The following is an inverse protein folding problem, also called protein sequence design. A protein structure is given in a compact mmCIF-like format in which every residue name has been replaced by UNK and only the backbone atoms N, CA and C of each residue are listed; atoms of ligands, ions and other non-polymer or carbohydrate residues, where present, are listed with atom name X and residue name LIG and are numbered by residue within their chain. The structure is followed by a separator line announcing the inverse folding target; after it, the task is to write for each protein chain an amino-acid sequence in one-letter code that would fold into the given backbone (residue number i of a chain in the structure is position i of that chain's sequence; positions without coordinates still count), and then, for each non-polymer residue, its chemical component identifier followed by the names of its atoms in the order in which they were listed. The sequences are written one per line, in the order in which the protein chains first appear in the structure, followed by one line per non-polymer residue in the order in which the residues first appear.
data_IF_633735452155
#
_entry.id   IF_633735452155
#
_cell.length_a   1.000
_cell.length_b   1.000
_cell.length_c   1.000
_cell.angle_alpha   90.00
_cell.angle_beta   90.00
_cell.angle_gamma   90.00
#
_symmetry.space_group_name_H-M   'P 1'
#
loop_
_entity.id
_entity.type
_entity.pdbx_description
1 polymer ?
#
# COMPACT_ATOMS: atom_id res chain seq x y z
N UNK A 1 4.49 -1.27 -12.84
CA UNK A 1 3.23 -1.37 -12.30
C UNK A 1 3.27 -1.46 -10.96
N UNK A 2 1.97 -0.31 -10.38
CA UNK A 2 1.91 -0.12 -9.33
C UNK A 2 0.25 -0.26 -8.61
N UNK A 3 0.56 -1.41 -7.32
CA UNK A 3 -0.48 -2.52 -7.17
C UNK A 3 -0.94 -2.13 -5.92
N UNK A 4 -1.10 -0.76 -5.36
CA UNK A 4 -1.31 -0.57 -3.82
C UNK A 4 -2.79 -1.44 -3.27
N UNK A 5 -3.76 -1.55 -4.26
CA UNK A 5 -4.61 -2.52 -4.26
C UNK A 5 -3.98 -3.41 -3.75
N UNK A 6 -3.51 -4.26 -4.26
CA UNK A 6 -2.66 -5.92 -3.57
C UNK A 6 -2.15 -5.73 -2.10
N UNK A 7 -1.63 -4.25 -2.29
CA UNK A 7 -0.70 -3.74 -0.66
C UNK A 7 -1.81 -3.50 0.63
N UNK A 8 -2.96 -2.70 -0.01
CA UNK A 8 -3.97 -2.21 0.99
C UNK A 8 -4.66 -3.93 2.04
N UNK A 9 -4.51 -5.04 0.61
CA UNK A 9 -5.10 -6.08 1.35
C UNK A 9 -3.98 -6.92 2.44
N UNK A 10 -2.98 -7.19 1.65
CA UNK A 10 -1.86 -7.33 2.54
C UNK A 10 -1.61 -6.84 3.84
N UNK A 11 -1.41 -5.72 4.10
CA UNK A 11 -1.32 -4.68 5.05
C UNK A 11 -2.25 -5.13 6.27
N UNK A 12 -3.36 -5.07 5.40
CA UNK A 12 -4.81 -5.62 6.46
C UNK A 12 -5.23 -6.78 7.29
N UNK A 13 -4.51 -8.10 6.21
CA UNK A 13 -4.57 -9.35 6.50
C UNK A 13 -3.17 -9.48 7.60
N UNK A 14 -1.90 -8.95 7.07
CA UNK A 14 -0.71 -8.98 8.24
C UNK A 14 -1.03 -8.07 9.61
N UNK A 15 -1.67 -7.33 9.41
CA UNK A 15 -1.89 -6.27 10.59
C UNK A 15 -3.64 -6.83 11.51
N UNK A 16 -4.11 -8.07 10.98
CA UNK A 16 -5.13 -8.75 11.49
C UNK A 16 -4.62 -10.05 11.89
N UNK A 17 -3.44 -10.60 11.47
CA UNK A 17 -2.87 -11.70 12.26
C UNK A 17 -2.20 -11.25 13.12
N UNK A 18 -1.29 -10.45 13.46
CA UNK A 18 -0.67 -9.81 14.22
C UNK A 18 -1.53 -8.97 15.28
N UNK A 19 -2.99 -8.63 14.99
CA UNK A 19 -3.03 -8.18 16.35
C UNK A 19 -4.17 -9.57 17.01
N UNK A 20 -4.70 -10.62 16.54
CA UNK A 20 -5.48 -11.70 16.42
C UNK A 20 -4.48 -12.28 17.64
N UNK A 21 -3.01 -12.42 17.49
CA UNK A 21 -2.57 -13.01 18.61
C UNK A 21 -2.59 -12.11 20.00
N UNK A 22 -3.85 -13.01 20.62
CA UNK A 22 -3.90 -12.57 21.84
C UNK A 22 -2.76 -12.79 22.96
N UNK A 23 -1.57 -12.23 23.23
CA UNK A 23 -0.86 -12.21 24.39
C UNK A 23 -2.16 -11.58 25.36
N UNK A 24 -2.47 -13.14 26.26
CA UNK A 24 -3.23 -12.88 27.65
C UNK A 24 -2.25 -11.92 28.29
N UNK A 25 -2.26 -10.58 28.81
CA UNK A 25 -1.75 -9.48 29.33
C UNK A 25 -2.97 -9.70 30.90
N UNK A 26 -2.69 -10.64 31.78
CA UNK A 26 -3.34 -10.13 32.64
C UNK A 26 -2.95 -9.42 33.31
N UNK A 27 -3.22 -7.83 33.25
CA UNK A 27 -2.99 -6.46 34.16
C UNK A 27 -4.02 -5.48 34.53
N UNK A 28 -4.36 -6.05 36.15
CA UNK A 28 -4.88 -4.87 36.83
C UNK A 28 -5.37 -3.38 36.36
N UNK A 29 -6.38 -2.85 36.36
CA UNK A 29 -6.69 -1.31 35.93
C UNK A 29 -5.52 -0.73 36.35
N UNK A 30 -4.67 0.34 35.73
CA UNK A 30 -3.51 1.02 35.85
C UNK A 30 -3.83 2.17 34.95
N UNK A 31 -5.13 2.84 35.40
CA UNK A 31 -5.66 4.10 34.09
C UNK A 31 -4.84 4.64 33.47
N UNK A 32 -3.59 4.94 33.33
CA UNK A 32 -2.66 5.60 32.30
C UNK A 32 -1.91 4.94 31.58
N UNK A 33 -1.23 3.75 32.29
CA UNK A 33 -0.42 3.10 31.20
C UNK A 33 -1.24 2.18 30.24
N UNK A 34 -2.60 1.80 30.66
CA UNK A 34 -2.67 1.24 29.19
C UNK A 34 -3.49 1.48 27.98
N UNK A 35 -4.00 2.76 28.72
CA UNK A 35 -5.01 3.87 27.38
C UNK A 35 -3.66 4.30 26.38
N UNK A 36 -2.39 4.73 27.38
CA UNK A 36 -1.49 4.35 26.07
C UNK A 36 -0.81 3.80 25.43
N UNK A 37 -0.69 2.17 25.83
CA UNK A 37 -0.17 0.89 25.30
C UNK A 37 -1.54 0.69 23.82
N UNK A 38 -2.60 1.08 24.21
CA UNK A 38 -3.58 0.61 23.32
C UNK A 38 -3.76 1.96 22.52
N UNK A 39 -3.49 3.25 22.33
CA UNK A 39 -3.11 3.79 21.49
C UNK A 39 -1.48 4.11 20.65
N UNK A 40 -0.97 3.51 21.53
CA UNK A 40 0.07 3.02 20.65
C UNK A 40 -0.35 1.83 19.21
N UNK A 41 -0.72 1.22 19.91
CA UNK A 41 -1.21 -0.13 19.12
C UNK A 41 -1.87 0.25 17.87
N UNK A 42 -3.11 0.85 18.37
CA UNK A 42 -4.14 1.20 17.20
C UNK A 42 -2.92 2.58 16.36
N UNK A 43 -2.24 2.95 16.76
CA UNK A 43 -1.43 3.80 15.95
C UNK A 43 -0.32 3.28 14.73
N UNK A 44 0.16 1.79 15.79
CA UNK A 44 1.12 0.87 14.60
C UNK A 44 0.24 -0.15 13.22
N UNK A 45 -0.93 -0.23 14.38
CA UNK A 45 -2.19 -0.51 12.93
C UNK A 45 -2.64 0.22 11.83
N UNK A 46 -2.86 1.43 12.08
CA UNK A 46 -3.42 1.83 11.34
C UNK A 46 -2.20 2.62 10.01
N UNK A 47 -1.18 2.89 10.82
CA UNK A 47 0.13 3.17 10.33
C UNK A 47 0.69 1.84 9.74
N UNK A 48 0.83 1.09 9.94
CA UNK A 48 1.03 -0.06 8.88
C UNK A 48 0.11 -0.64 7.42
N UNK A 49 -1.11 -0.37 7.51
CA UNK A 49 -1.77 -0.41 6.48
C UNK A 49 -1.53 0.67 6.02
N UNK A 50 -1.69 2.20 6.03
CA UNK A 50 -1.47 3.10 5.55
C UNK A 50 0.13 2.69 4.54
N UNK A 51 1.38 2.58 5.66
CA UNK A 51 2.18 2.33 5.05
C UNK A 51 2.68 1.53 3.96
N UNK A 52 1.65 0.45 3.87
CA UNK A 52 1.53 -0.41 2.41
C UNK A 52 1.22 0.33 1.54
N UNK A 53 0.66 1.37 1.46
CA UNK A 53 -0.17 1.65 0.16
C UNK A 53 0.99 3.29 0.02
N UNK A 54 0.99 4.07 1.03
CA UNK A 54 1.78 5.29 0.71
C UNK A 54 3.37 5.43 -0.47
N UNK A 55 4.21 4.08 -0.10
CA UNK A 55 5.47 4.44 -0.91
C UNK A 55 4.99 4.41 -2.58
N UNK A 56 3.70 4.17 -2.83
CA UNK A 56 3.16 4.20 -4.46
C UNK A 56 2.89 5.99 -4.33
N UNK A 57 2.61 6.58 -3.48
CA UNK A 57 2.16 8.31 -3.52
C UNK A 57 3.21 8.92 -4.36
N UNK A 58 4.39 8.51 -4.70
CA UNK A 58 5.38 8.97 -5.11
C UNK A 58 5.52 9.00 -6.97
N UNK A 59 4.28 8.10 -7.35
CA UNK A 59 4.00 8.37 -8.89
C UNK A 59 2.92 9.75 -9.06
N UNK A 60 2.25 10.14 -7.85
CA UNK A 60 1.73 11.71 -8.22
C UNK A 60 2.37 12.69 -8.91
N UNK A 61 3.98 13.16 -8.11
CA UNK A 61 4.51 13.75 -8.13
C UNK A 61 5.50 13.18 -9.73
N UNK A 62 5.55 12.38 -9.70
CA UNK A 62 6.12 11.69 -11.12
C UNK A 62 5.06 11.31 -12.29
N UNK A 63 4.00 11.73 -12.14
CA UNK A 63 2.95 11.81 -13.05
C UNK A 63 3.07 12.84 -14.55
N UNK A 64 4.10 13.92 -14.41
CA UNK A 64 4.93 14.28 -15.14
C UNK A 64 5.87 13.82 -15.41
N UNK A 65 6.74 13.38 -15.19
CA UNK A 65 8.15 13.05 -15.47
C UNK A 65 7.71 11.70 -16.77
N UNK A 66 6.06 10.87 -15.93
CA UNK A 66 5.47 10.06 -16.94
C UNK A 66 4.97 9.97 -18.14
N UNK A 67 4.61 11.16 -18.46
CA UNK A 67 4.07 11.59 -19.50
C UNK A 67 5.27 11.96 -20.77
N UNK A 68 6.51 12.25 -20.43
CA UNK A 68 7.57 12.52 -20.70
C UNK A 68 8.45 11.33 -21.20
N UNK A 69 8.92 10.65 -19.96
CA UNK A 69 9.59 9.43 -20.12
C UNK A 69 9.15 8.50 -19.30
N UNK A 70 8.18 7.23 -19.28
CA UNK A 70 7.44 6.52 -18.94
C UNK A 70 8.97 5.60 -17.67
N UNK A 71 9.66 5.52 -18.69
CA UNK A 71 10.57 4.64 -18.11
C UNK A 71 12.03 4.76 -17.24
N UNK A 72 11.79 6.22 -17.09
CA UNK A 72 13.00 6.98 -15.98
C UNK A 72 11.20 7.25 -14.76
N UNK A 73 10.03 7.67 -14.91
CA UNK A 73 9.08 7.67 -14.02
C UNK A 73 9.17 6.29 -13.47
N UNK A 74 8.98 5.47 -13.82
CA UNK A 74 8.53 3.87 -13.44
C UNK A 74 10.19 3.50 -12.62
N UNK A 75 11.39 4.03 -13.16
CA UNK A 75 12.96 3.55 -12.36
C UNK A 75 12.71 4.85 -11.11
N UNK A 76 12.27 5.74 -11.15
CA UNK A 76 12.03 6.81 -10.02
C UNK A 76 11.83 6.33 -8.97
N UNK A 77 10.13 5.81 -9.11
CA UNK A 77 9.32 5.47 -8.51
C UNK A 77 9.79 4.23 -7.46
N UNK A 78 10.75 3.58 -7.81
CA UNK A 78 11.13 2.05 -7.07
C UNK A 78 12.22 2.22 -6.86
N UNK A 79 12.98 3.72 -5.91
CA UNK A 79 13.67 4.27 -5.56
C UNK A 79 13.44 4.41 -4.02
N UNK A 80 13.59 6.14 -3.55
CA UNK A 80 13.89 6.07 -2.45
C UNK A 80 12.57 5.67 -1.30
N UNK A 81 11.15 5.64 -2.02
CA UNK A 81 10.23 5.88 -1.14
C UNK A 81 9.87 4.28 -0.74
N UNK A 82 10.64 3.22 -1.48
CA UNK A 82 11.24 1.62 -1.61
C UNK A 82 12.53 1.54 -0.76
N UNK A 83 13.27 2.16 -0.67
CA UNK A 83 14.72 2.51 0.19
C UNK A 83 14.66 2.12 1.70
N UNK A 84 15.29 1.05 1.99
CA UNK A 84 15.31 0.84 3.58
C UNK A 84 15.82 1.63 4.04
N UNK A 85 17.42 2.34 3.51
CA UNK A 85 18.19 3.52 3.62
C UNK A 85 17.48 4.57 3.97
N UNK A 86 16.15 4.72 2.91
CA UNK A 86 15.01 6.13 3.68
C UNK A 86 14.34 5.70 4.45
N UNK A 87 13.52 4.64 4.42
CA UNK A 87 12.25 4.27 5.28
C UNK A 87 12.75 4.63 6.87
N UNK A 88 13.73 3.24 7.28
CA UNK A 88 14.15 3.11 8.21
C UNK A 88 15.13 4.38 9.56
N UNK A 89 16.07 5.53 8.79
CA UNK A 89 15.76 6.54 9.46
C UNK A 89 14.76 7.28 10.05
N UNK A 90 13.61 7.41 8.78
CA UNK A 90 12.32 7.97 9.16
C UNK A 90 11.58 7.33 10.11
N UNK A 91 11.70 5.84 9.89
CA UNK A 91 11.09 5.61 11.36
C UNK A 91 11.97 5.67 12.61
N UNK A 92 13.04 5.80 12.53
CA UNK A 92 13.42 5.67 13.69
C UNK A 92 13.63 7.03 14.37
N UNK A 93 13.52 7.88 13.62
CA UNK A 93 13.09 9.66 13.67
C UNK A 93 12.05 9.87 14.47
N UNK A 94 10.57 9.11 13.94
CA UNK A 94 9.23 8.86 14.49
C UNK A 94 9.19 7.98 15.77
N UNK A 95 10.36 7.05 16.05
CA UNK A 95 9.98 6.12 17.36
C UNK A 95 10.79 7.43 18.44
N UNK A 96 11.88 7.82 18.04
CA UNK A 96 12.44 8.89 18.75
C UNK A 96 11.93 9.97 19.59
N UNK A 97 11.71 10.90 18.18
CA UNK A 97 10.77 12.08 18.83
C UNK A 97 8.74 11.82 19.37
N UNK A 98 7.80 11.60 18.49
CA UNK A 98 6.87 11.08 18.78
C UNK A 98 6.24 10.48 19.98
N UNK A 99 5.45 10.35 20.19
CA UNK A 99 5.02 9.99 21.75
C UNK A 99 3.05 9.50 21.36
N UNK A 100 2.51 8.58 22.30
CA UNK A 100 1.52 7.79 22.10
C UNK A 100 1.33 7.39 21.04
N UNK A 101 0.34 7.80 20.30
CA UNK A 101 -0.59 7.40 19.34
C UNK A 101 0.50 7.80 17.73
N UNK A 102 0.92 8.94 18.02
CA UNK A 102 1.51 9.35 17.11
C UNK A 102 3.41 8.35 16.72
N UNK A 103 3.81 7.92 17.70
CA UNK A 103 5.13 7.27 17.63
C UNK A 103 4.16 5.93 17.10
N UNK A 104 3.10 5.35 17.58
CA UNK A 104 2.46 4.03 16.57
C UNK A 104 2.83 4.46 15.02
N UNK A 105 1.84 5.42 14.91
CA UNK A 105 1.53 5.55 13.64
C UNK A 105 3.22 5.55 12.54
N UNK A 106 4.20 6.41 12.83
CA UNK A 106 5.28 6.37 12.28
C UNK A 106 6.07 4.66 12.36
N UNK A 107 6.05 4.19 13.46
CA UNK A 107 6.41 3.28 13.59
C UNK A 107 5.82 1.62 12.26
N UNK A 108 4.06 2.13 12.19
CA UNK A 108 3.62 1.36 11.68
C UNK A 108 3.66 1.80 10.08
N UNK A 109 3.88 2.62 9.81
CA UNK A 109 4.17 3.27 8.28
C UNK A 109 5.39 2.76 8.11
N UNK A 110 6.85 2.92 8.47
CA UNK A 110 8.02 2.25 8.49
C UNK A 110 8.17 0.84 8.16
N UNK A 111 7.39 0.37 9.15
CA UNK A 111 6.96 -1.74 8.94
C UNK A 111 6.05 -2.07 7.81
N UNK A 112 5.25 -1.29 7.45
CA UNK A 112 4.12 -0.96 6.11
C UNK A 112 4.76 -0.89 4.70
N UNK A 113 5.71 0.35 4.89
CA UNK A 113 6.64 0.63 3.82
C UNK A 113 7.80 -0.63 3.55
N UNK A 114 8.21 -0.90 4.69
CA UNK A 114 9.20 -2.01 4.14
C UNK A 114 8.59 -3.50 3.91
N UNK A 115 7.53 -4.00 4.60
CA UNK A 115 6.35 -5.15 3.92
C UNK A 115 6.21 -4.56 2.42
N UNK A 116 5.57 -3.27 2.09
CA UNK A 116 5.50 -3.28 0.46
C UNK A 116 6.80 -3.45 -0.03
N UNK A 117 7.86 -2.78 0.13
CA UNK A 117 9.04 -3.12 -0.49
C UNK A 117 9.12 -4.25 -0.91
N UNK A 118 9.01 -4.96 -0.08
CA UNK A 118 9.87 -6.50 -0.14
C UNK A 118 8.22 -7.52 -0.65
N UNK A 119 7.37 -7.04 -0.89
CA UNK A 119 6.05 -7.46 -1.64
C UNK A 119 6.54 -7.11 -3.15
N UNK A 120 6.75 -5.86 -3.49
CA UNK A 120 6.96 -5.98 -4.93
C UNK A 120 8.52 -6.80 -5.65
N UNK A 121 9.30 -7.04 -4.70
CA UNK A 121 10.52 -7.94 -5.14
C UNK A 121 9.65 -9.30 -5.59
N UNK A 122 9.23 -9.87 -4.95
CA UNK A 122 8.01 -11.39 -4.80
C UNK A 122 7.26 -11.02 -5.86
N UNK A 123 6.50 -10.48 -6.58
CA UNK A 123 5.36 -10.55 -6.98
C UNK A 123 5.34 -9.71 -8.28
N UNK A 124 6.68 -8.44 -8.55
CA UNK A 124 6.26 -7.28 -9.28
C UNK A 124 7.30 -7.53 -10.58
N UNK A 125 7.72 -8.91 -10.75
CA UNK A 125 8.49 -8.99 -12.04
C UNK A 125 9.47 -7.99 -12.46
N UNK A 126 9.96 -7.35 -11.61
CA UNK A 126 10.69 -6.11 -11.81
C UNK A 126 11.63 -5.09 -10.99
N UNK A 127 12.94 -4.88 -11.18
CA UNK A 127 13.49 -4.32 -9.70
C UNK A 127 13.13 -3.36 -8.77
N UNK A 128 13.63 -3.52 -7.93
CA UNK A 128 13.29 -2.64 -6.03
C UNK A 128 15.06 -2.00 -6.48
N UNK A 129 15.22 -0.62 -5.91
CA UNK A 129 16.42 -0.08 -5.68
C UNK A 129 16.56 0.11 -4.13
N UNK A 130 16.19 -1.23 -3.23
CA UNK A 130 16.14 -1.23 -1.71
C UNK A 130 17.42 -0.62 -1.09
N UNK A 131 18.50 -0.13 -1.53
CA UNK A 131 19.76 0.11 -0.54
C UNK A 131 19.70 1.80 -1.33
N UNK A 132 18.49 2.77 -2.67
CA UNK A 132 18.84 4.05 -2.81
C UNK A 132 19.13 4.86 -1.88
N UNK A 133 20.26 5.86 -1.70
CA UNK A 133 21.19 6.17 -2.79
C UNK A 133 21.99 5.33 -3.11
N UNK A 134 22.80 4.38 -2.00
CA UNK A 134 24.22 3.71 -1.94
C UNK A 134 24.53 3.36 -3.50
N UNK A 135 23.72 3.17 -4.86
CA UNK A 135 23.96 2.46 -5.76
C UNK A 135 24.71 3.54 -6.82
N UNK A 136 24.83 4.50 -6.35
CA UNK A 136 25.19 5.95 -7.00
C UNK A 136 27.27 5.98 -6.69
N UNK A 137 26.80 5.18 -5.47
CA UNK A 137 28.47 5.21 -4.95
C UNK A 137 29.09 3.81 -5.07
N UNK A 138 28.19 2.90 -6.18
CA UNK A 138 29.01 1.36 -6.27
C UNK A 138 29.02 0.44 -5.31
N UNK A 139 27.78 1.06 -4.63
CA UNK A 139 27.04 -0.37 -3.68
C UNK A 139 26.07 -0.85 -4.15
N UNK A 140 26.61 -2.44 -5.46
CA UNK A 140 24.45 -3.31 -5.13
C UNK A 140 23.66 -3.03 -4.65
N UNK A 141 22.63 -2.25 -4.96
CA UNK A 141 21.78 -1.55 -4.37
C UNK A 141 20.28 -2.13 -4.97
N UNK A 142 20.01 -2.75 -6.18
CA UNK A 142 19.22 -3.27 -6.61
C UNK A 142 18.56 -5.10 -6.26
N UNK A 143 17.73 -5.08 -6.24
CA UNK A 143 17.25 -6.25 -5.98
C UNK A 143 15.92 -7.35 -7.16
N UNK A 144 16.47 -7.89 -7.67
CA UNK A 144 15.72 -8.04 -9.29
C UNK A 144 15.17 -9.56 -9.01
N UNK A 145 14.86 -10.74 -8.43
CA UNK A 145 14.21 -11.73 -8.32
C UNK A 145 13.64 -12.45 -9.96
N UNK A 146 14.03 -11.89 -10.31
CA UNK A 146 12.66 -11.93 -12.32
C UNK A 146 13.81 -11.52 -13.47
N UNK A 147 15.40 -11.50 -12.85
CA UNK A 147 16.40 -11.01 -13.62
C UNK A 147 16.02 -11.62 -15.22
N UNK A 148 15.87 -12.76 -15.32
CA UNK A 148 15.69 -13.63 -16.77
C UNK A 148 14.45 -14.15 -17.06
N UNK A 149 13.15 -13.60 -16.27
CA UNK A 149 11.84 -13.88 -16.66
C UNK A 149 10.92 -12.38 -17.71
N UNK A 150 10.96 -12.51 -18.53
CA UNK A 150 9.92 -11.62 -19.21
C UNK A 150 8.37 -11.74 -19.37
N UNK A 151 7.63 -10.82 -18.35
CA UNK A 151 6.49 -11.07 -18.85
C UNK A 151 6.00 -10.53 -19.96
N UNK A 152 5.47 -11.77 -20.41
CA UNK A 152 4.54 -11.48 -21.63
C UNK A 152 3.67 -10.33 -22.00
N UNK A 153 3.49 -9.65 -23.17
CA UNK A 153 2.29 -8.46 -23.36
C UNK A 153 1.02 -8.88 -22.74
N UNK A 154 0.13 -10.06 -22.34
CA UNK A 154 -1.23 -10.32 -22.12
C UNK A 154 -0.68 -10.32 -20.64
N UNK A 155 0.42 -10.83 -20.05
CA UNK A 155 0.18 -11.24 -18.81
C UNK A 155 0.53 -9.90 -18.02
N UNK A 156 1.75 -9.19 -18.71
CA UNK A 156 2.15 -8.16 -17.64
C UNK A 156 0.77 -6.82 -17.79
N UNK A 157 -0.15 -6.85 -19.23
CA UNK A 157 -1.04 -5.88 -19.02
C UNK A 157 -2.10 -6.35 -17.89
N UNK A 158 -2.78 -7.74 -18.16
CA UNK A 158 -3.39 -8.28 -17.08
C UNK A 158 -3.38 -7.93 -15.60
N UNK A 159 -1.74 -8.31 -15.31
CA UNK A 159 -1.64 -7.33 -13.54
C UNK A 159 -2.49 -6.12 -13.33
N UNK A 160 -1.82 -5.65 -14.24
CA UNK A 160 -2.14 -4.36 -14.40
C UNK A 160 -4.09 -3.88 -14.16
N UNK A 161 -4.46 -4.67 -14.98
CA UNK A 161 -6.30 -4.92 -14.80
C UNK A 161 -6.13 -5.99 -13.13
N UNK A 162 -5.56 -6.37 -12.84
CA UNK A 162 -5.73 -6.95 -11.54
C UNK A 162 -5.57 -6.11 -10.22
N UNK A 163 -4.84 -4.81 -10.37
CA UNK A 163 -5.08 -3.45 -9.73
C UNK A 163 -6.29 -3.51 -8.83
N UNK A 164 -7.41 -3.55 -10.26
CA UNK A 164 -8.33 -2.37 -9.90
C UNK A 164 -9.76 -3.73 -9.03
N UNK A 165 -9.19 -5.24 -9.25
CA UNK A 165 -10.10 -6.57 -8.56
C UNK A 165 -8.93 -6.21 -6.95
N UNK A 166 -7.84 -5.94 -6.73
CA UNK A 166 -7.64 -6.17 -5.62
C UNK A 166 -7.81 -4.80 -4.87
N UNK A 167 -8.41 -3.38 -5.28
CA UNK A 167 -8.81 -1.88 -4.57
C UNK A 167 -10.32 -2.52 -4.57
N UNK A 168 -10.97 -3.29 -5.09
CA UNK A 168 -12.27 -3.34 -4.90
C UNK A 168 -12.43 -4.38 -3.79
N UNK A 169 -11.84 -5.66 -3.70
CA UNK A 169 -11.51 -6.54 -2.63
C UNK A 169 -11.04 -5.82 -0.89
N UNK A 170 -10.15 -5.14 -1.37
CA UNK A 170 -9.54 -4.05 -0.27
C UNK A 170 -11.15 -3.09 0.07
N UNK A 171 -11.64 -2.54 -0.35
CA UNK A 171 -13.07 -1.62 -0.33
C UNK A 171 -14.13 -3.08 0.84
N UNK A 172 -14.01 -4.15 -0.30
CA UNK A 172 -15.08 -4.86 0.69
C UNK A 172 -14.58 -5.47 1.53
N UNK A 173 -13.17 -5.88 1.95
CA UNK A 173 -13.02 -5.96 3.13
C UNK A 173 -12.94 -5.47 4.15
N UNK A 174 -13.20 -3.72 4.16
CA UNK A 174 -12.92 -2.84 4.87
C UNK A 174 -14.77 -3.02 5.21
N UNK A 175 -15.38 -3.05 4.19
CA UNK A 175 -17.09 -2.73 4.45
C UNK A 175 -17.25 -3.81 5.29
N UNK A 176 -17.27 -5.26 5.08
CA UNK A 176 -16.77 -6.23 5.49
C UNK A 176 -16.88 -5.97 7.58
N UNK A 177 -15.58 -5.57 7.87
CA UNK A 177 -14.85 -5.37 9.04
C UNK A 177 -15.81 -4.46 9.77
N UNK A 178 -16.13 -3.09 9.06
CA UNK A 178 -16.83 -1.95 9.38
C UNK A 178 -18.58 -2.09 9.96
N UNK A 179 -19.41 -3.37 8.96
CA UNK A 179 -20.06 -4.13 9.49
C UNK A 179 -20.19 -4.50 10.95
N UNK A 180 -18.96 -5.68 10.75
CA UNK A 180 -18.74 -6.61 12.13
C UNK A 180 -18.16 -5.85 13.12
N UNK A 181 -17.94 -4.51 13.10
CA UNK A 181 -16.97 -3.46 14.36
C UNK A 181 -18.02 -2.38 14.56
N UNK A 182 -19.45 -1.92 13.79
CA UNK A 182 -20.38 -1.60 13.81
C UNK A 182 -19.51 -0.06 13.97
N UNK A 183 -18.25 0.24 13.35
CA UNK A 183 -17.32 1.53 12.66
C UNK A 183 -17.45 2.15 11.61
N UNK A 184 -17.55 3.40 10.89
CA UNK A 184 -17.57 4.09 9.81
C UNK A 184 -19.03 3.78 8.73
N UNK A 185 -20.17 3.49 9.54
CA UNK A 185 -20.94 2.45 9.04
C UNK A 185 -22.05 3.82 7.71
N UNK A 186 -21.60 5.23 8.22
CA UNK A 186 -21.78 6.27 7.10
C UNK A 186 -21.41 6.17 5.83
N UNK A 187 -20.40 5.41 6.22
CA UNK A 187 -19.33 5.64 4.99
C UNK A 187 -19.28 4.18 3.94
N UNK A 188 -20.11 3.42 3.87
CA UNK A 188 -20.62 2.10 3.71
C UNK A 188 -21.20 2.22 2.19
N UNK A 189 -22.29 3.09 2.23
CA UNK A 189 -23.22 3.71 0.63
C UNK A 189 -21.35 4.15 0.12
N UNK A 190 -20.57 5.14 0.19
CA UNK A 190 -19.49 5.63 -0.88
C UNK A 190 -18.38 4.38 -0.97
N UNK A 191 -18.32 3.80 -0.05
CA UNK A 191 -17.34 2.66 -0.21
C UNK A 191 -17.93 1.11 -1.21
N UNK A 192 -19.09 1.02 -1.03
CA UNK A 192 -20.10 0.06 -2.07
C UNK A 192 -19.72 0.71 -3.41
N UNK A 193 -19.94 2.21 -3.23
CA UNK A 193 -19.94 2.94 -5.20
C UNK A 193 -18.47 2.87 -5.63
N UNK A 194 -17.64 2.73 -4.65
CA UNK A 194 -15.82 2.92 -5.11
C UNK A 194 -15.84 1.09 -5.46
N UNK A 195 -15.83 0.37 -4.39
CA UNK A 195 -16.25 -1.46 -5.24
C UNK A 195 -16.22 -1.55 -6.33
N UNK A 196 -17.90 -1.53 -6.58
CA UNK A 196 -18.28 -1.42 -7.71
C UNK A 196 -17.90 -1.02 -9.07
N UNK A 197 -17.58 0.48 -8.86
CA UNK A 197 -16.52 1.29 -10.03
C UNK A 197 -15.22 0.69 -9.75
N UNK A 198 -14.55 -0.03 -8.81
CA UNK A 198 -13.32 -0.53 -9.31
C UNK A 198 -13.51 -2.31 -10.14
N UNK A 199 -14.49 -2.99 -10.04
CA UNK A 199 -14.93 -4.01 -10.69
C UNK A 199 -15.62 -3.83 -11.79
N UNK A 200 -15.78 -3.19 -12.19
CA UNK A 200 -16.38 -2.42 -14.01
C UNK A 200 -14.70 -2.07 -14.10
N UNK A 201 -13.99 -0.94 -13.64
CA UNK A 201 -12.53 -0.57 -14.30
C UNK A 201 -11.97 -2.20 -13.98
N UNK A 202 -11.73 -3.30 -13.66
CA UNK A 202 -11.57 -4.79 -13.96
C UNK A 202 -11.78 -5.35 -14.92
N UNK A 203 -13.32 -5.45 -15.32
CA UNK A 203 -13.78 -5.98 -16.08
C UNK A 203 -13.33 -5.16 -17.57
N UNK A 204 -12.98 -3.68 -17.45
CA UNK A 204 -12.87 -2.83 -18.81
C UNK A 204 -11.70 -3.19 -18.99
N UNK A 205 -10.55 -3.08 -18.29
CA UNK A 205 -9.02 -3.93 -18.30
C UNK A 205 -8.70 -4.64 -18.62
N UNK A 206 -9.18 -5.72 -17.82
CA UNK A 206 -9.46 -7.27 -18.51
C UNK A 206 -9.34 -7.43 -19.62
N UNK A 207 -10.57 -7.00 -20.66
CA UNK A 207 -10.99 -6.97 -22.11
C UNK A 207 -9.57 -5.88 -22.76
N UNK A 208 -9.03 -4.75 -22.53
CA UNK A 208 -7.81 -4.09 -23.07
C UNK A 208 -6.82 -5.02 -22.89
N UNK A 209 -6.26 -5.38 -21.86
CA UNK A 209 -5.11 -6.34 -21.51
C UNK A 209 -4.57 -7.06 -23.02
N UNK A 210 -5.86 -7.67 -23.53
CA UNK A 210 -5.54 -8.44 -24.43
C UNK A 210 -6.13 -7.76 -25.86
N UNK A 211 -6.14 -6.61 -26.33
CA UNK A 211 -6.65 -5.80 -27.35
C UNK A 211 -5.24 -4.79 -27.29
N UNK A 212 -4.97 -4.22 -26.34
CA UNK A 212 -3.84 -3.22 -26.33
C UNK A 212 -2.88 -3.41 -26.53
N UNK A 213 -1.68 -2.90 -27.01
CA UNK A 213 -0.05 -2.95 -27.06
C UNK A 213 0.26 -2.52 -25.90
N UNK A 214 1.31 -3.05 -25.22
CA UNK A 214 1.77 -3.09 -23.80
C UNK A 214 2.22 -1.32 -23.50
N UNK A 215 2.55 -0.21 -24.04
CA UNK A 215 2.80 1.15 -24.16
C UNK A 215 1.31 1.63 -23.66
N UNK A 216 0.31 1.19 -24.90
CA UNK A 216 -0.87 1.95 -24.71
C UNK A 216 -1.65 1.28 -23.36
N UNK A 217 -1.30 -0.10 -23.26
CA UNK A 217 -2.40 -0.08 -21.65
C UNK A 217 -1.51 0.18 -20.87
N UNK A 218 -0.51 0.48 -20.67
CA UNK A 218 0.32 0.93 -19.33
C UNK A 218 0.09 2.83 -19.29
N UNK A 219 -0.37 3.46 -20.35
CA UNK A 219 -0.59 5.21 -20.32
C UNK A 219 -2.22 4.63 -19.81
N UNK A 220 -3.19 4.42 -20.12
CA UNK A 220 -4.54 3.87 -20.14
C UNK A 220 -4.71 4.09 -18.65
N UNK A 221 -4.04 3.14 -18.28
CA UNK A 221 -3.82 1.94 -16.65
C UNK A 221 -3.15 3.22 -15.93
N UNK A 222 -1.85 3.49 -15.95
CA UNK A 222 -1.29 4.51 -15.15
C UNK A 222 -2.14 6.17 -14.89
N UNK A 223 -2.95 6.32 -15.88
CA UNK A 223 -3.76 7.69 -16.25
C UNK A 223 -4.94 7.97 -15.23
N UNK A 224 -5.61 6.16 -14.50
CA UNK A 224 -6.59 6.01 -13.78
C UNK A 224 -5.98 5.73 -12.69
N UNK A 225 -5.03 5.26 -12.82
CA UNK A 225 -4.30 4.92 -11.76
C UNK A 225 -4.33 6.36 -10.46
N UNK A 226 -3.26 6.89 -10.67
CA UNK A 226 -2.71 8.24 -10.35
C UNK A 226 -3.62 8.57 -10.21
N UNK A 227 -4.79 9.12 -11.10
CA UNK A 227 -5.58 10.39 -10.81
C UNK A 227 -6.74 10.14 -10.44
N UNK A 228 -6.87 8.54 -10.12
CA UNK A 228 -8.29 8.41 -9.72
C UNK A 228 -8.06 7.01 -8.77
N UNK A 229 -7.69 5.62 -8.84
CA UNK A 229 -7.83 5.02 -7.93
C UNK A 229 -6.68 4.98 -6.43
N UNK A 230 -5.51 5.52 -6.75
CA UNK A 230 -4.67 5.59 -5.64
C UNK A 230 -5.15 6.83 -4.86
N UNK A 231 -5.71 7.95 -4.97
CA UNK A 231 -6.40 8.66 -4.24
C UNK A 231 -7.44 8.15 -3.78
N UNK A 232 -8.36 7.82 -4.46
CA UNK A 232 -9.54 7.48 -3.53
C UNK A 232 -9.18 5.98 -2.71
N UNK A 233 -7.83 5.56 -2.97
CA UNK A 233 -7.56 4.30 -1.79
C UNK A 233 -7.11 5.09 -0.96
N UNK A 234 -6.14 6.07 -0.81
CA UNK A 234 -5.71 6.44 0.51
C UNK A 234 -6.89 7.65 1.28
N UNK A 235 -7.80 7.85 0.12
CA UNK A 235 -8.82 8.86 1.35
C UNK A 235 -9.92 7.60 1.99
N UNK A 236 -10.19 6.65 1.25
CA UNK A 236 -11.01 5.49 2.06
C UNK A 236 -10.25 4.93 3.37
N UNK A 237 -8.91 4.40 3.16
CA UNK A 237 -8.04 4.30 4.30
C UNK A 237 -7.98 5.42 5.65
N UNK A 238 -7.61 6.02 4.98
CA UNK A 238 -7.56 7.60 5.74
C UNK A 238 -9.26 7.43 6.83
N UNK A 239 -10.34 7.22 5.81
CA UNK A 239 -11.75 7.96 5.96
C UNK A 239 -12.05 6.80 7.17
N UNK A 240 -11.61 5.46 6.57
CA UNK A 240 -11.99 4.11 7.82
C UNK A 240 -11.01 3.94 8.62
N UNK A 241 -10.14 4.84 9.06
CA UNK A 241 -9.43 4.39 10.19
C UNK A 241 -10.10 4.05 11.24
N UNK A 242 -11.28 3.91 11.77
CA UNK A 242 -11.59 3.99 13.17
C UNK A 242 -11.46 2.47 12.53
N UNK A 243 -12.10 1.88 11.50
CA UNK A 243 -12.30 0.13 11.79
C UNK A 243 -11.40 0.00 11.00
N UNK A 244 -10.15 0.47 10.65
CA UNK A 244 -8.88 -0.57 10.29
C UNK A 244 -8.43 -0.19 12.12
N UNK A 245 -8.58 0.67 12.44
CA UNK A 245 -7.36 0.58 14.19
C UNK A 245 -9.07 -0.19 14.58
N UNK A 246 -10.29 -0.78 14.83
CA UNK A 246 -10.68 -2.50 15.27
C UNK A 246 -10.38 -3.59 15.22
N UNK A 247 -9.67 -3.72 14.19
CA UNK A 247 -9.35 -5.33 13.84
C UNK A 247 -8.46 -5.91 14.99
N UNK A 248 -8.36 -5.33 15.84
CA UNK A 248 -7.54 -5.46 17.20
C UNK A 248 -9.08 -6.49 17.47
#
# INVERSE_FOLDING_TARGET
MAQSGFHGILGLAVARAVSGGSLKTGSSPGEKGEVSKSELKKGVIFGFVLGNILPDADLLPLAITFLFDSRLAMRMHRTATHSFVVIVPLMLLGWLFLRGRAKGIALGLGLGAIAHSVLDIFIWFSPVDLLWPLGTWGVPSVVNLWSGVEAGRVAGNFLGALDYLAFALYFAFLAKMARARETDVDFLPKLRVFTVLNLAFFAVYTVLSFVLSKGLFEIAHYAMFVLVFFPIAVYTTVKMRSTIEAIV
#
